data_IF_042189127723
#
_entry.id   IF_042189127723
#
_cell.length_a   1.000
_cell.length_b   1.000
_cell.length_c   1.000
_cell.angle_alpha   90.00
_cell.angle_beta   90.00
_cell.angle_gamma   90.00
#
_symmetry.space_group_name_H-M   'P 1'
#
loop_
_entity.id
_entity.type
_entity.pdbx_description
1 polymer ?
#
# COMPACT_ATOMS: atom_id res chain seq x y z
N UNK A 1 -18.09 4.23 2.08
CA UNK A 1 -17.80 2.64 2.10
C UNK A 1 -18.03 2.68 0.63
N UNK A 2 -18.86 2.32 0.08
CA UNK A 2 -19.03 1.74 -1.44
C UNK A 2 -17.98 2.20 -2.49
N UNK A 3 -17.88 3.96 -2.31
CA UNK A 3 -17.23 5.05 -3.22
C UNK A 3 -15.64 4.95 -2.63
N UNK A 4 -15.53 4.62 -1.75
CA UNK A 4 -13.89 4.22 -1.37
C UNK A 4 -12.99 2.80 -1.66
N UNK A 5 -14.29 2.08 -1.69
CA UNK A 5 -13.63 1.18 -1.90
C UNK A 5 -13.97 0.65 -3.72
N UNK A 6 -14.67 1.04 -4.51
CA UNK A 6 -14.71 1.17 -5.92
C UNK A 6 -13.01 2.38 -6.44
N UNK A 7 -12.77 3.23 -6.01
CA UNK A 7 -11.74 4.28 -5.74
C UNK A 7 -10.47 3.09 -5.48
N UNK A 8 -10.53 2.20 -4.32
CA UNK A 8 -9.63 1.72 -4.18
C UNK A 8 -9.31 0.07 -5.49
N UNK A 9 -10.33 -0.66 -5.89
CA UNK A 9 -10.00 -1.47 -6.90
C UNK A 9 -9.72 -0.40 -8.17
N UNK A 10 -9.96 0.71 -8.54
CA UNK A 10 -9.80 1.57 -9.77
C UNK A 10 -8.14 1.30 -9.71
N UNK A 11 -7.35 2.52 -8.39
CA UNK A 11 -6.13 2.38 -8.21
C UNK A 11 -5.28 0.63 -8.09
N UNK A 12 -6.05 -0.24 -7.89
CA UNK A 12 -5.64 -1.75 -7.75
C UNK A 12 -5.17 -2.51 -8.85
N UNK A 13 -6.47 -2.40 -9.95
CA UNK A 13 -5.93 -2.09 -11.17
C UNK A 13 -4.87 -1.55 -12.11
N UNK A 14 -4.62 -0.21 -11.65
CA UNK A 14 -3.55 0.51 -12.46
C UNK A 14 -2.42 -0.10 -11.49
N UNK A 15 -2.05 0.00 -10.05
CA UNK A 15 -1.04 -0.78 -9.84
C UNK A 15 -0.33 -2.10 -10.18
N UNK A 16 -1.13 -2.58 -10.42
CA UNK A 16 -1.13 -3.96 -11.27
C UNK A 16 -0.51 -3.64 -12.75
N UNK A 17 -0.77 -2.80 -13.52
CA UNK A 17 -0.43 -2.54 -14.66
C UNK A 17 1.02 -1.67 -14.40
N UNK A 18 0.97 -1.35 -13.52
CA UNK A 18 2.39 -0.12 -13.03
C UNK A 18 3.59 -1.18 -12.60
N UNK A 19 3.15 -2.16 -12.01
CA UNK A 19 4.39 -2.65 -11.29
C UNK A 19 4.23 -4.22 -11.04
N UNK A 20 3.31 -4.74 -11.69
CA UNK A 20 3.25 -6.64 -11.82
C UNK A 20 4.34 -7.12 -12.15
N UNK A 21 5.22 -7.89 -10.97
CA UNK A 21 6.22 -9.11 -10.97
C UNK A 21 7.58 -8.07 -11.27
N UNK A 22 7.43 -6.67 -10.89
CA UNK A 22 8.58 -5.90 -10.31
C UNK A 22 9.54 -5.80 -8.91
N UNK A 23 8.48 -6.37 -8.37
CA UNK A 23 9.14 -6.41 -6.47
C UNK A 23 9.37 -7.60 -6.13
N UNK A 24 10.45 -8.44 -6.94
CA UNK A 24 10.81 -9.33 -6.23
C UNK A 24 12.38 -8.67 -6.16
N UNK A 25 13.47 -9.76 -5.41
CA UNK A 25 14.33 -9.23 -5.03
C UNK A 25 14.97 -10.61 -4.63
N UNK A 26 16.32 -10.97 -4.88
CA UNK A 26 17.30 -11.47 -4.37
C UNK A 26 17.74 -10.95 -2.68
N UNK A 27 17.62 -11.98 -1.81
CA UNK A 27 18.23 -12.23 -0.70
C UNK A 27 20.00 -11.42 -0.70
N UNK A 28 20.48 -11.58 -1.78
CA UNK A 28 21.80 -11.15 -1.93
C UNK A 28 21.61 -10.09 -2.97
N UNK A 29 21.96 -8.65 -2.19
CA UNK A 29 22.26 -7.81 -2.89
C UNK A 29 23.05 -7.46 -4.28
N UNK A 30 23.98 -8.01 -4.15
CA UNK A 30 25.51 -8.34 -5.37
C UNK A 30 24.34 -8.73 -6.35
N UNK A 31 23.42 -9.44 -6.29
CA UNK A 31 22.65 -10.08 -8.03
C UNK A 31 21.40 -9.14 -8.00
N UNK A 32 21.27 -8.86 -9.63
CA UNK A 32 20.26 -8.02 -9.63
C UNK A 32 19.70 -8.88 -11.29
N UNK A 33 19.43 -9.81 -11.07
CA UNK A 33 19.06 -11.16 -12.22
C UNK A 33 18.90 -11.70 -11.30
N UNK A 34 17.04 -12.69 -11.99
CA UNK A 34 16.69 -13.74 -11.51
C UNK A 34 17.62 -15.28 -11.62
N UNK A 35 18.19 -14.78 -12.91
CA UNK A 35 19.16 -16.23 -13.07
C UNK A 35 20.31 -16.46 -12.23
N UNK A 36 21.09 -14.95 -11.47
CA UNK A 36 22.37 -15.08 -11.39
C UNK A 36 22.13 -15.67 -9.60
N UNK A 37 20.92 -14.92 -9.24
CA UNK A 37 20.42 -15.67 -7.49
C UNK A 37 19.96 -17.02 -7.59
N UNK A 38 21.43 -17.80 -7.68
CA UNK A 38 21.27 -19.28 -7.17
C UNK A 38 22.42 -19.47 -6.74
N UNK A 39 22.94 -20.52 -6.07
CA UNK A 39 23.98 -20.65 -5.04
C UNK A 39 23.72 -20.61 -4.04
N UNK A 40 24.69 -20.18 -2.93
CA UNK A 40 25.20 -19.57 -1.77
C UNK A 40 25.86 -18.18 -1.72
N UNK A 41 25.95 -17.75 -0.73
CA UNK A 41 26.14 -16.53 -0.47
C UNK A 41 27.00 -16.19 1.12
N UNK A 42 28.12 -15.82 1.13
CA UNK A 42 28.04 -15.31 2.89
C UNK A 42 27.45 -13.77 3.52
N UNK A 43 26.49 -14.44 4.59
CA UNK A 43 26.03 -13.20 5.23
C UNK A 43 27.07 -13.09 6.47
N UNK A 44 26.95 -11.82 6.89
CA UNK A 44 27.95 -11.32 7.44
C UNK A 44 27.15 -10.38 9.01
N UNK A 45 26.98 -11.53 10.37
CA UNK A 45 26.07 -10.93 11.10
C UNK A 45 26.75 -10.48 12.61
N UNK A 46 26.83 -9.57 13.03
CA UNK A 46 28.00 -9.81 14.49
C UNK A 46 28.69 -10.39 14.52
N UNK A 47 29.69 -10.19 13.23
CA UNK A 47 31.72 -10.93 13.36
C UNK A 47 31.02 -12.13 12.98
N UNK A 48 30.22 -12.95 12.95
CA UNK A 48 30.13 -14.31 12.22
C UNK A 48 29.51 -14.56 10.82
N UNK A 49 30.60 -15.57 10.36
CA UNK A 49 30.26 -15.15 8.29
C UNK A 49 29.15 -16.81 8.45
N UNK A 50 28.08 -16.62 8.35
CA UNK A 50 27.44 -17.91 7.79
C UNK A 50 26.89 -18.03 6.29
N UNK A 51 26.53 -18.93 5.95
CA UNK A 51 26.47 -19.58 4.12
C UNK A 51 24.86 -19.48 4.30
N UNK A 52 24.53 -18.63 3.60
CA UNK A 52 23.11 -18.67 3.26
C UNK A 52 22.59 -19.05 2.20
N UNK A 53 21.61 -19.26 1.75
CA UNK A 53 21.26 -19.82 0.39
C UNK A 53 20.95 -18.80 -0.81
N UNK A 54 21.04 -18.68 -1.65
CA UNK A 54 20.50 -17.37 -2.42
C UNK A 54 18.96 -17.83 -2.75
N UNK A 55 18.23 -17.23 -2.25
CA UNK A 55 17.10 -17.21 -2.87
C UNK A 55 15.92 -15.73 -3.64
N UNK A 56 15.24 -16.20 -4.63
CA UNK A 56 14.38 -15.16 -5.28
C UNK A 56 13.39 -15.32 -4.83
N UNK A 57 12.97 -13.79 -4.15
CA UNK A 57 11.69 -13.88 -3.51
C UNK A 57 11.11 -12.46 -3.30
N UNK A 58 9.30 -12.64 -3.58
CA UNK A 58 8.82 -11.29 -3.76
C UNK A 58 8.62 -10.36 -2.24
N UNK A 59 8.39 -9.40 -2.44
CA UNK A 59 8.10 -8.72 -1.24
C UNK A 59 6.86 -9.23 -0.56
N UNK A 60 6.65 -8.40 0.86
CA UNK A 60 5.24 -9.16 1.34
C UNK A 60 4.11 -8.46 0.34
N UNK A 61 4.21 -7.22 0.42
CA UNK A 61 3.50 -6.34 -0.20
C UNK A 61 3.78 -6.04 -1.71
N UNK A 62 2.62 -6.64 -2.96
CA UNK A 62 3.17 -6.76 -3.97
C UNK A 62 2.07 -6.60 -4.99
N UNK A 63 2.32 -5.97 -5.81
CA UNK A 63 0.95 -5.70 -6.59
C UNK A 63 1.13 -6.81 -8.59
N UNK A 64 1.35 -8.54 -8.55
CA UNK A 64 1.18 -9.01 -8.88
C UNK A 64 -0.62 -9.89 -9.32
N UNK A 65 -1.65 -9.64 -8.37
CA UNK A 65 -2.84 -9.22 -8.60
C UNK A 65 -3.17 -8.67 -8.00
N UNK A 66 -4.73 -8.56 -8.72
CA UNK A 66 -5.87 -7.47 -8.25
C UNK A 66 -5.95 -7.81 -6.55
N UNK A 67 -6.72 -8.65 -6.09
CA UNK A 67 -6.70 -9.09 -4.30
C UNK A 67 -4.96 -8.20 -3.90
N UNK A 68 -3.71 -9.03 -4.18
CA UNK A 68 -3.16 -8.60 -3.16
C UNK A 68 -2.90 -6.89 -3.71
N UNK A 69 -3.18 -6.30 -4.80
CA UNK A 69 -2.83 -4.90 -4.43
C UNK A 69 -3.85 -4.17 -3.73
N UNK A 70 -5.00 -4.69 -3.63
CA UNK A 70 -6.25 -3.93 -2.54
C UNK A 70 -5.66 -4.10 -1.47
N UNK A 71 -4.52 -4.78 -1.22
CA UNK A 71 -4.25 -5.64 0.40
C UNK A 71 -3.10 -4.70 0.47
N UNK A 72 -1.91 -4.30 -0.45
CA UNK A 72 -1.38 -3.31 -0.01
C UNK A 72 -1.48 -2.31 -0.30
N UNK A 73 -2.70 -1.50 -0.99
CA UNK A 73 -3.46 -0.77 -1.51
C UNK A 73 -3.82 0.12 0.50
N UNK A 74 -4.17 -1.14 0.91
CA UNK A 74 -5.04 -0.54 1.74
C UNK A 74 -3.83 -0.81 3.58
N UNK A 75 -2.42 -1.44 2.81
CA UNK A 75 -1.65 -0.47 3.92
C UNK A 75 -1.13 0.64 3.80
N UNK A 76 -1.16 1.22 2.43
CA UNK A 76 -0.85 2.63 2.05
C UNK A 76 -1.91 3.56 2.74
N UNK A 77 -3.40 3.20 3.23
CA UNK A 77 -4.18 4.04 3.53
C UNK A 77 -4.19 4.07 4.69
N UNK A 78 -3.53 3.31 5.33
CA UNK A 78 -3.50 3.60 6.79
C UNK A 78 -2.13 4.05 7.34
N UNK A 79 -1.58 4.37 6.51
CA UNK A 79 0.12 4.89 6.58
C UNK A 79 0.65 4.19 7.20
N UNK A 80 0.53 2.80 6.95
CA UNK A 80 1.78 1.59 7.35
C UNK A 80 2.60 1.52 6.54
N UNK A 81 3.69 1.49 6.33
CA UNK A 81 4.89 0.97 5.72
C UNK A 81 4.92 1.24 4.46
N UNK A 82 4.21 2.09 4.39
CA UNK A 82 4.01 3.03 2.97
C UNK A 82 5.50 3.80 2.05
N UNK A 83 6.18 4.86 3.16
CA UNK A 83 7.32 4.84 2.70
C UNK A 83 8.39 3.84 1.82
N UNK A 84 8.52 2.92 2.52
CA UNK A 84 9.54 1.46 2.09
C UNK A 84 8.70 0.92 1.06
N UNK A 85 7.40 0.83 0.64
CA UNK A 85 6.80 0.56 -0.31
C UNK A 85 7.21 1.20 -1.88
N UNK A 86 7.08 2.38 -1.39
CA UNK A 86 7.58 3.75 -2.35
C UNK A 86 8.87 3.22 -3.01
N UNK A 87 9.71 2.88 -2.00
CA UNK A 87 11.25 3.07 -2.36
C UNK A 87 11.35 1.80 -3.02
N UNK A 88 11.07 0.36 -2.69
CA UNK A 88 10.91 -0.69 -3.73
C UNK A 88 10.17 -0.52 -4.90
N UNK A 89 9.08 0.27 -5.00
CA UNK A 89 8.15 0.96 -6.23
C UNK A 89 9.41 1.53 -7.12
N UNK A 90 10.08 2.67 -6.59
CA UNK A 90 11.17 3.49 -7.13
C UNK A 90 12.10 2.50 -7.85
N UNK A 91 12.35 1.59 -6.55
CA UNK A 91 13.86 0.89 -7.13
C UNK A 91 13.41 -0.37 -7.85
N UNK A 92 11.98 -0.36 -8.19
CA UNK A 92 11.44 -1.83 -9.17
C UNK A 92 12.26 -1.43 -10.49
N UNK A 93 12.32 -2.78 -11.13
CA UNK A 93 13.13 -2.41 -12.69
C UNK A 93 11.90 -2.84 -13.68
N UNK A 94 12.00 -4.21 -14.03
CA UNK A 94 11.13 -4.99 -15.17
C UNK A 94 11.03 -6.28 -14.26
N UNK A 95 10.29 -7.00 -15.20
CA UNK A 95 9.85 -8.55 -14.32
C UNK A 95 11.00 -9.68 -14.23
N UNK A 96 11.30 -9.98 -13.45
CA UNK A 96 12.62 -10.97 -13.37
C UNK A 96 14.00 -10.14 -13.36
N UNK A 97 14.21 -8.84 -13.46
CA UNK A 97 14.87 -7.83 -12.77
C UNK A 97 14.74 -7.80 -11.38
N UNK A 98 16.12 -7.19 -10.40
CA UNK A 98 15.68 -7.10 -9.26
C UNK A 98 15.78 -5.34 -8.81
N UNK A 99 15.68 -4.93 -7.71
CA UNK A 99 15.68 -3.45 -7.96
C UNK A 99 16.93 -2.66 -8.44
N UNK A 100 17.31 -1.72 -8.60
CA UNK A 100 18.19 -0.79 -9.58
C UNK A 100 17.71 0.71 -8.56
N UNK A 101 18.49 0.91 -7.55
CA UNK A 101 18.62 2.04 -6.70
C UNK A 101 18.14 3.49 -7.91
N UNK A 102 17.07 3.80 -7.15
CA UNK A 102 16.52 5.19 -7.72
C UNK A 102 16.30 5.12 -9.33
N UNK A 103 15.68 3.97 -10.27
CA UNK A 103 15.65 3.62 -11.43
C UNK A 103 14.42 4.48 -11.99
N UNK A 104 13.06 4.12 -10.98
CA UNK A 104 11.99 5.05 -11.53
C UNK A 104 11.36 5.76 -10.55
N UNK A 105 11.88 7.06 -10.43
CA UNK A 105 11.55 7.91 -9.58
C UNK A 105 10.06 8.56 -9.68
N UNK A 106 9.33 8.55 -11.52
CA UNK A 106 8.25 8.99 -12.28
C UNK A 106 7.30 7.89 -11.57
N UNK A 107 7.27 7.20 -10.84
CA UNK A 107 6.07 6.42 -10.38
C UNK A 107 5.95 7.22 -8.82
N UNK A 108 6.61 7.72 -8.38
CA UNK A 108 6.22 8.46 -6.87
C UNK A 108 4.74 9.12 -6.59
N UNK A 109 4.14 9.60 -8.25
CA UNK A 109 2.90 10.67 -7.73
C UNK A 109 2.26 9.64 -7.67
N UNK A 110 1.87 8.29 -7.99
CA UNK A 110 1.00 7.35 -8.16
C UNK A 110 0.26 7.02 -6.67
N UNK A 111 1.73 6.94 -5.65
CA UNK A 111 1.68 6.66 -4.25
C UNK A 111 0.57 8.03 -3.34
N UNK A 112 1.44 9.37 -3.78
CA UNK A 112 1.48 10.53 -3.65
C UNK A 112 0.19 10.88 -3.79
N UNK A 113 -0.31 10.89 -5.32
CA UNK A 113 -2.23 11.19 -5.42
C UNK A 113 -2.95 9.57 -4.49
N UNK A 114 -2.45 8.76 -4.64
CA UNK A 114 -3.31 7.95 -3.55
C UNK A 114 -3.69 8.29 -2.67
N UNK A 115 -2.95 8.41 -1.78
CA UNK A 115 -2.85 9.05 -0.12
C UNK A 115 -3.48 10.59 -0.06
N UNK A 116 -3.17 11.37 -1.01
CA UNK A 116 -4.31 12.57 -0.82
C UNK A 116 -5.71 12.06 -0.99
N UNK A 117 -6.16 11.30 -2.61
CA UNK A 117 -7.27 10.96 -2.46
C UNK A 117 -8.12 10.08 -1.65
N UNK A 118 -7.26 9.05 -1.06
CA UNK A 118 -8.12 8.56 0.31
C UNK A 118 -8.43 9.38 1.41
N UNK A 119 -7.00 10.10 2.20
CA UNK A 119 -7.15 10.97 2.90
C UNK A 119 -8.51 11.68 2.73
N UNK A 120 -8.55 12.72 1.56
CA UNK A 120 -9.64 13.24 1.18
C UNK A 120 -11.22 12.13 2.04
N UNK A 121 -11.50 11.47 0.94
CA UNK A 121 -12.71 10.52 1.61
C UNK A 121 -12.71 10.29 2.80
N UNK A 122 -11.63 9.85 3.77
CA UNK A 122 -11.68 9.58 4.93
C UNK A 122 -11.99 10.38 5.89
N UNK A 123 -11.80 11.68 5.65
CA UNK A 123 -12.22 12.68 6.13
C UNK A 123 -13.64 12.83 6.11
N UNK A 124 -14.12 12.51 4.81
CA UNK A 124 -15.63 12.97 4.36
C UNK A 124 -16.53 11.61 5.34
N UNK A 125 -15.89 10.62 5.29
CA UNK A 125 -16.32 9.53 5.85
C UNK A 125 -16.53 9.72 7.32
N UNK A 126 -15.68 10.30 8.11
CA UNK A 126 -15.86 10.52 9.16
C UNK A 126 -16.90 11.79 10.21
N UNK A 127 -16.89 13.12 8.86
CA UNK A 127 -17.64 13.86 9.05
C UNK A 127 -19.22 13.57 8.73
N UNK A 128 -19.13 12.78 7.95
CA UNK A 128 -20.62 12.22 7.39
C UNK A 128 -20.79 11.44 8.72
N UNK A 129 -20.02 10.64 9.44
CA UNK A 129 -20.72 9.97 10.54
C UNK A 129 -21.03 10.52 11.62
N UNK A 130 -19.82 11.45 11.79
CA UNK A 130 -20.29 12.27 12.91
C UNK A 130 -21.77 13.25 13.05
N UNK A 131 -21.90 13.68 11.70
CA UNK A 131 -23.13 14.32 11.74
C UNK A 131 -24.29 13.80 11.84
N UNK A 132 -24.56 12.59 10.97
CA UNK A 132 -25.46 11.81 10.92
C UNK A 132 -25.48 11.12 12.66
N UNK A 133 -24.51 11.09 13.22
CA UNK A 133 -24.63 10.58 14.78
C UNK A 133 -24.96 11.96 15.76
N UNK A 134 -24.74 12.86 15.49
CA UNK A 134 -25.36 14.03 16.34
C UNK A 134 -26.59 14.92 16.05
N UNK A 135 -27.03 14.35 14.63
CA UNK A 135 -28.23 14.67 14.18
C UNK A 135 -29.27 13.91 14.85
N UNK A 136 -29.12 12.28 15.14
CA UNK A 136 -29.62 10.61 15.47
C UNK A 136 -29.70 10.94 17.31
N UNK A 137 -29.12 11.64 18.07
CA UNK A 137 -29.21 11.95 19.08
C UNK A 137 -29.84 13.34 19.46
N UNK A 138 -29.40 14.19 18.60
CA UNK A 138 -30.14 15.44 19.01
C UNK A 138 -31.84 14.99 18.62
N UNK A 139 -32.26 14.44 17.38
CA UNK A 139 -33.66 13.75 17.67
C UNK A 139 -34.24 12.93 18.44
N UNK A 140 -33.27 12.19 18.88
CA UNK A 140 -34.11 11.05 20.33
C UNK A 140 -33.99 12.39 21.50
N UNK A 141 -33.51 13.09 22.01
CA UNK A 141 -34.09 14.04 23.19
C UNK A 141 -35.04 14.84 23.09
N UNK A 142 -35.10 15.28 21.46
CA UNK A 142 -36.31 15.83 21.18
C UNK A 142 -37.87 15.37 21.43
N UNK A 143 -37.91 14.03 21.25
CA UNK A 143 -38.81 12.68 21.09
C UNK A 143 -39.78 12.77 22.09
N UNK A 144 -38.81 12.86 23.63
CA UNK A 144 -39.91 12.71 24.89
C UNK A 144 -40.18 14.45 25.45
N UNK A 145 -39.93 15.02 24.79
CA UNK A 145 -40.67 16.59 24.74
C UNK A 145 -41.78 16.87 24.19
N UNK A 146 -42.80 17.37 24.53
CA UNK A 146 -44.55 17.88 23.97
C UNK A 146 -44.17 19.24 23.33
N UNK A 147 -42.75 19.92 23.02
CA UNK A 147 -42.73 20.69 22.48
C UNK A 147 -42.28 20.32 21.19
N UNK A 148 -42.58 21.46 19.97
CA UNK A 148 -42.29 21.17 18.49
C UNK A 148 -41.06 21.83 18.37
N UNK A 149 -40.04 21.51 17.08
CA UNK A 149 -38.57 22.25 17.49
C UNK A 149 -38.90 24.15 17.11
N UNK A 150 -39.87 24.30 17.56
CA UNK A 150 -40.35 25.75 16.99
C UNK A 150 -40.60 26.56 18.40
N UNK A 151 -40.93 26.01 19.26
CA UNK A 151 -41.24 26.39 20.91
C UNK A 151 -40.49 26.69 21.52
#
# INVERSE_FOLDING_TARGET
MLVTFLLQFMFACMGVQLFKGTFYACNDKSMTNKDDCRGFFLKIDDDHIYKEAREWSNSKFHFDNVPQALLTLFTVATFEGWPSLLHTAIDSKGEGEGPVYNYRPFVAPFFIIFIIVIAFFMVNIFVGFVIVTFQNEGEQEYRNCELDKNQ
#
